data_IF_544607199804
#
_entry.id   IF_544607199804
#
_cell.length_a   1.000
_cell.length_b   1.000
_cell.length_c   1.000
_cell.angle_alpha   90.00
_cell.angle_beta   90.00
_cell.angle_gamma   90.00
#
_symmetry.space_group_name_H-M   'P 1'
#
loop_
_entity.id
_entity.type
_entity.pdbx_description
1 polymer ?
#
# COMPACT_ATOMS: atom_id res chain seq x y z
N UNK A 1 14.85 49.41 -18.41
CA UNK A 1 16.32 50.26 -18.20
C UNK A 1 17.07 49.80 -17.11
N UNK A 2 18.29 49.50 -17.67
CA UNK A 2 19.72 48.62 -16.81
C UNK A 2 19.66 49.67 -15.43
N UNK A 3 20.77 48.92 -14.49
CA UNK A 3 21.71 47.74 -14.65
C UNK A 3 22.31 46.96 -13.50
N UNK A 4 23.00 45.66 -13.70
CA UNK A 4 23.95 45.20 -13.68
C UNK A 4 24.75 46.07 -12.36
N UNK A 5 25.26 45.37 -11.53
CA UNK A 5 26.51 44.91 -11.14
C UNK A 5 27.49 43.55 -11.01
N UNK A 6 28.81 43.34 -11.34
CA UNK A 6 29.16 42.37 -11.13
C UNK A 6 30.13 42.26 -10.42
N UNK A 7 30.34 41.41 -9.00
CA UNK A 7 31.85 41.88 -8.72
C UNK A 7 31.64 39.76 -8.32
N UNK A 8 33.37 39.76 -8.49
CA UNK A 8 34.06 38.28 -8.67
C UNK A 8 34.93 38.06 -7.79
N UNK A 9 35.14 36.57 -7.78
CA UNK A 9 35.91 35.74 -7.65
C UNK A 9 36.53 35.60 -6.05
N UNK A 10 36.36 33.89 -5.61
CA UNK A 10 37.99 33.69 -5.06
C UNK A 10 37.90 31.91 -5.07
N UNK A 11 38.85 31.66 -5.74
CA UNK A 11 39.27 30.45 -5.85
C UNK A 11 39.95 29.70 -4.24
N UNK A 12 39.97 28.69 -3.71
CA UNK A 12 40.88 27.63 -3.20
C UNK A 12 41.15 26.25 -3.72
N UNK A 13 42.09 26.06 -4.68
CA UNK A 13 42.36 24.44 -4.93
C UNK A 13 43.35 24.20 -3.50
N UNK A 14 43.24 23.02 -2.30
CA UNK A 14 43.97 22.52 -1.60
C UNK A 14 44.64 20.93 -2.68
N UNK A 15 45.83 20.81 -3.11
CA UNK A 15 46.13 19.01 -3.20
C UNK A 15 47.33 19.12 -2.63
N UNK A 16 48.22 17.87 -2.32
CA UNK A 16 49.50 17.79 -1.95
C UNK A 16 49.09 16.81 -0.70
N UNK A 17 49.84 15.53 -0.31
CA UNK A 17 51.05 14.99 -1.37
C UNK A 17 51.69 13.29 -0.51
N UNK A 18 52.31 12.83 -1.43
CA UNK A 18 52.92 11.60 -1.81
C UNK A 18 53.56 11.16 -0.11
N UNK A 19 53.72 9.35 -0.46
CA UNK A 19 54.23 8.73 -1.14
C UNK A 19 55.57 8.23 -0.65
N UNK A 20 56.35 6.74 -0.66
CA UNK A 20 57.06 6.62 -0.03
C UNK A 20 57.30 6.00 0.80
N UNK A 21 57.86 4.27 1.48
CA UNK A 21 58.89 3.70 0.79
C UNK A 21 58.82 1.98 1.14
N UNK A 22 59.66 1.30 -0.05
CA UNK A 22 60.07 -0.03 -0.29
C UNK A 22 61.51 -0.36 0.05
N UNK A 23 62.01 -1.33 0.86
CA UNK A 23 63.18 -1.72 0.20
C UNK A 23 62.81 -3.66 0.00
N UNK A 24 63.59 -4.59 -1.15
CA UNK A 24 63.44 -5.38 -1.58
C UNK A 24 64.30 -6.50 -0.68
N UNK A 25 64.11 -7.31 -1.49
CA UNK A 25 64.60 -8.58 -1.17
C UNK A 25 66.14 -9.31 -1.25
N UNK A 26 66.41 -10.69 -0.88
CA UNK A 26 67.02 -12.11 -2.24
C UNK A 26 66.69 -12.71 -1.82
N UNK A 27 66.45 -13.58 -3.13
CA UNK A 27 66.18 -14.64 -3.50
C UNK A 27 67.46 -15.75 -2.51
N UNK A 28 67.49 -17.06 -2.84
CA UNK A 28 68.43 -18.23 -3.34
C UNK A 28 68.19 -19.56 -3.01
N UNK A 29 67.07 -20.08 -3.46
CA UNK A 29 67.76 -21.62 -4.42
C UNK A 29 67.91 -22.42 -3.24
N UNK A 30 67.75 -23.69 -4.08
CA UNK A 30 68.48 -25.18 -3.59
C UNK A 30 67.73 -26.06 -3.67
N UNK A 31 67.90 -27.50 -4.49
CA UNK A 31 67.27 -28.83 -4.67
C UNK A 31 67.24 -29.69 -4.39
N UNK A 32 66.57 -31.00 -4.89
CA UNK A 32 66.31 -32.04 -4.69
C UNK A 32 66.38 -33.11 -3.31
N UNK A 33 65.03 -33.95 -3.75
CA UNK A 33 65.26 -35.06 -3.11
C UNK A 33 66.14 -36.37 -2.22
N UNK A 34 66.02 -37.70 -2.12
CA UNK A 34 65.57 -38.08 -1.24
C UNK A 34 67.12 -39.25 -0.28
N UNK A 35 66.89 -39.28 0.92
CA UNK A 35 66.69 -40.90 0.96
C UNK A 35 65.90 -41.72 2.43
N UNK A 36 65.75 -42.96 2.83
CA UNK A 36 65.28 -43.47 3.50
C UNK A 36 66.39 -44.70 3.74
N UNK A 37 66.30 -45.22 4.90
CA UNK A 37 65.42 -45.20 6.04
C UNK A 37 66.79 -45.60 7.26
N UNK A 38 65.95 -44.87 8.60
CA UNK A 38 66.17 -45.77 10.16
C UNK A 38 67.50 -45.95 10.10
N UNK A 39 68.01 -45.90 11.77
CA UNK A 39 67.38 -46.09 12.99
C UNK A 39 67.48 -45.19 14.22
N UNK A 40 66.63 -46.04 15.04
CA UNK A 40 65.74 -45.27 16.26
C UNK A 40 66.81 -45.34 17.47
N UNK A 41 66.70 -43.95 18.46
CA UNK A 41 67.76 -44.03 19.25
C UNK A 41 66.56 -42.86 20.19
N UNK A 42 65.92 -43.00 20.94
CA UNK A 42 64.92 -42.65 21.88
C UNK A 42 65.65 -41.54 22.76
N UNK A 43 65.11 -40.45 22.93
CA UNK A 43 65.64 -39.66 24.27
C UNK A 43 64.14 -39.19 24.84
N UNK A 44 63.68 -40.03 25.92
CA UNK A 44 63.02 -39.18 26.69
C UNK A 44 61.79 -38.12 26.58
N UNK A 45 60.48 -38.96 27.11
CA UNK A 45 59.20 -37.65 26.60
C UNK A 45 59.44 -36.34 27.67
N UNK A 46 59.43 -35.15 26.76
CA UNK A 46 59.59 -34.08 27.91
C UNK A 46 57.51 -33.82 27.86
N UNK A 47 57.39 -33.73 29.11
CA UNK A 47 56.08 -32.81 28.87
C UNK A 47 55.22 -32.38 27.44
N UNK A 48 53.70 -32.48 27.03
CA UNK A 48 53.65 -31.87 26.02
C UNK A 48 53.20 -30.85 26.52
N UNK A 49 54.15 -29.69 25.79
CA UNK A 49 53.48 -28.19 25.56
C UNK A 49 52.17 -27.93 25.36
N UNK A 50 51.46 -27.63 26.04
CA UNK A 50 49.96 -27.47 25.94
C UNK A 50 49.56 -26.48 24.69
N UNK A 51 50.63 -25.52 24.21
CA UNK A 51 49.99 -24.60 23.37
C UNK A 51 50.17 -24.48 21.69
N UNK A 52 48.60 -24.30 21.43
CA UNK A 52 48.21 -24.88 20.24
C UNK A 52 47.29 -25.90 20.15
N UNK A 53 46.33 -25.64 20.92
CA UNK A 53 44.79 -25.95 20.13
C UNK A 53 44.06 -24.52 19.94
N UNK A 54 43.59 -24.33 18.74
CA UNK A 54 42.80 -23.39 18.16
C UNK A 54 41.35 -23.32 19.67
N UNK A 55 41.13 -22.44 20.21
CA UNK A 55 40.33 -22.49 21.10
C UNK A 55 38.83 -22.18 19.82
N UNK A 56 38.16 -22.83 19.15
CA UNK A 56 37.23 -22.74 19.14
C UNK A 56 36.12 -22.08 19.59
N UNK A 57 35.68 -20.81 19.39
CA UNK A 57 35.06 -20.03 20.07
C UNK A 57 33.58 -21.06 19.87
N UNK A 58 32.90 -21.23 21.06
CA UNK A 58 31.37 -21.61 20.77
C UNK A 58 30.66 -21.06 19.69
N UNK A 59 30.46 -21.57 18.33
CA UNK A 59 29.90 -21.00 17.59
C UNK A 59 28.25 -20.73 18.07
N UNK A 60 27.79 -19.03 18.01
CA UNK A 60 26.22 -18.75 18.24
C UNK A 60 25.52 -20.14 17.80
N UNK A 61 24.47 -19.80 18.56
CA UNK A 61 23.44 -21.09 17.94
C UNK A 61 22.71 -20.55 16.72
N UNK A 62 22.87 -21.08 15.77
CA UNK A 62 21.87 -21.27 14.45
C UNK A 62 20.76 -20.31 14.80
N UNK A 63 20.09 -19.50 13.85
CA UNK A 63 18.85 -18.47 14.03
C UNK A 63 18.02 -20.16 13.78
N UNK A 64 17.01 -19.95 14.60
CA UNK A 64 15.57 -20.86 14.51
C UNK A 64 15.43 -20.27 13.31
N UNK A 65 14.51 -21.71 12.45
CA UNK A 65 14.38 -21.92 10.71
C UNK A 65 13.09 -20.76 10.57
N UNK A 66 12.95 -20.08 9.47
CA UNK A 66 12.32 -18.77 9.41
C UNK A 66 10.96 -19.45 9.28
N UNK A 67 9.90 -18.66 9.97
CA UNK A 67 8.21 -19.23 9.73
C UNK A 67 7.87 -19.54 8.73
N UNK A 68 6.72 -20.66 8.38
CA UNK A 68 6.09 -21.22 7.07
C UNK A 68 5.89 -20.05 6.63
N UNK A 69 5.33 -19.08 6.75
CA UNK A 69 4.40 -17.77 5.97
C UNK A 69 5.23 -16.26 6.66
N UNK A 70 4.89 -15.44 6.07
CA UNK A 70 4.91 -14.04 5.47
C UNK A 70 4.90 -13.21 6.48
N UNK A 71 4.03 -13.24 6.45
CA UNK A 71 3.34 -12.08 7.87
C UNK A 71 3.93 -12.33 8.67
N UNK A 72 4.09 -10.96 9.51
CA UNK A 72 4.76 -10.96 10.88
C UNK A 72 3.94 -10.96 12.03
N UNK A 73 2.80 -10.49 11.80
CA UNK A 73 1.58 -11.07 12.91
C UNK A 73 0.35 -11.21 12.60
N UNK A 74 -0.41 -12.11 12.80
CA UNK A 74 -2.00 -12.16 12.78
C UNK A 74 -2.69 -11.42 14.01
N UNK A 75 -3.83 -10.98 13.46
CA UNK A 75 -4.79 -10.94 15.00
C UNK A 75 -6.37 -11.02 14.15
N UNK A 76 -7.02 -11.86 14.66
CA UNK A 76 -8.71 -11.90 14.54
C UNK A 76 -8.34 -12.54 13.10
N UNK A 77 -7.74 -13.05 12.55
CA UNK A 77 -7.90 -13.07 10.60
C UNK A 77 -7.56 -12.18 9.81
N UNK A 78 -6.99 -10.90 10.46
CA UNK A 78 -6.28 -9.81 10.27
C UNK A 78 -4.41 -9.61 10.19
N UNK A 79 -3.54 -9.79 8.97
CA UNK A 79 -2.83 -10.08 8.49
C UNK A 79 -1.51 -9.07 8.44
N UNK A 80 -0.59 -8.70 9.12
CA UNK A 80 0.50 -7.44 8.94
C UNK A 80 1.32 -8.01 8.68
N UNK A 81 1.88 -7.20 7.12
CA UNK A 81 3.05 -7.63 6.90
C UNK A 81 3.98 -6.61 6.35
N UNK A 82 5.41 -6.47 6.83
CA UNK A 82 6.47 -5.26 6.72
C UNK A 82 6.35 -5.20 5.35
N UNK A 83 6.76 -3.64 5.15
CA UNK A 83 6.80 -3.34 3.23
C UNK A 83 8.58 -2.78 3.47
N UNK A 84 9.06 -3.54 2.45
CA UNK A 84 10.01 -2.81 2.32
C UNK A 84 10.95 -1.02 2.94
N UNK A 85 11.91 -1.18 3.16
CA UNK A 85 12.56 0.48 3.13
C UNK A 85 12.75 0.88 2.07
N UNK A 86 12.59 1.75 1.44
CA UNK A 86 13.39 2.21 0.29
C UNK A 86 14.60 2.82 0.96
N UNK A 87 15.30 3.13 -0.35
CA UNK A 87 16.96 3.47 0.10
C UNK A 87 17.13 5.13 0.56
N UNK A 88 15.94 5.79 0.82
CA UNK A 88 15.59 7.14 0.99
C UNK A 88 15.08 7.18 2.73
N UNK A 89 14.27 6.02 3.07
CA UNK A 89 13.81 5.97 4.23
C UNK A 89 15.26 5.23 5.18
N UNK A 90 16.61 4.79 4.51
CA UNK A 90 17.42 3.86 4.92
C UNK A 90 18.19 5.40 5.21
N UNK A 91 18.28 6.50 4.69
CA UNK A 91 19.46 7.49 4.56
C UNK A 91 18.71 8.09 5.34
N UNK A 92 17.21 8.71 5.79
CA UNK A 92 16.92 9.48 6.66
C UNK A 92 16.58 8.72 8.07
N UNK A 93 17.37 7.42 8.32
CA UNK A 93 17.56 6.60 9.61
C UNK A 93 15.86 6.07 9.88
N UNK A 94 15.05 5.87 8.76
CA UNK A 94 14.08 5.11 9.00
C UNK A 94 14.39 3.72 9.07
N UNK A 95 14.24 2.83 10.37
CA UNK A 95 14.76 2.13 10.67
C UNK A 95 13.24 0.35 10.13
N UNK A 96 12.08 0.94 10.61
CA UNK A 96 10.92 0.19 10.20
C UNK A 96 9.86 1.13 9.46
N UNK A 97 8.94 0.50 9.00
CA UNK A 97 7.84 1.34 8.46
C UNK A 97 6.43 0.74 9.18
N UNK A 98 5.30 0.82 9.27
CA UNK A 98 3.75 0.56 9.54
C UNK A 98 3.46 -0.57 9.10
N UNK A 99 3.07 -1.90 9.78
CA UNK A 99 2.64 -3.16 8.75
C UNK A 99 1.42 -2.69 8.08
N UNK A 100 1.78 -3.41 7.27
CA UNK A 100 0.25 -3.00 5.66
C UNK A 100 -0.31 -4.51 6.59
N UNK A 101 -1.59 -4.48 6.70
CA UNK A 101 -2.42 -4.97 7.22
C UNK A 101 -3.63 -5.26 6.21
N UNK A 102 -3.82 -7.06 6.23
CA UNK A 102 -4.25 -7.18 5.33
C UNK A 102 -5.88 -8.65 5.32
N UNK A 103 -6.53 -8.53 4.91
CA UNK A 103 -7.72 -10.00 5.15
C UNK A 103 -7.89 -11.00 4.02
N UNK A 104 -7.89 -11.88 4.37
CA UNK A 104 -7.71 -13.21 3.12
C UNK A 104 -8.93 -12.76 2.95
N UNK A 105 -9.93 -13.04 1.63
CA UNK A 105 -11.21 -13.08 1.76
C UNK A 105 -11.68 -15.08 1.40
N UNK A 106 -10.79 -15.73 0.87
CA UNK A 106 -10.98 -16.95 0.21
C UNK A 106 -10.45 -16.74 -1.22
N UNK A 107 -11.02 -18.11 -2.05
CA UNK A 107 -10.71 -18.29 -3.71
C UNK A 107 -12.02 -17.98 -3.77
N UNK A 108 -12.13 -16.96 -4.88
CA UNK A 108 -13.47 -16.87 -5.69
C UNK A 108 -13.31 -16.81 -7.07
N UNK A 109 -14.13 -17.81 -7.94
CA UNK A 109 -13.79 -17.55 -9.30
C UNK A 109 -12.45 -17.92 -10.05
N UNK A 110 -11.78 -18.95 -9.01
CA UNK A 110 -10.23 -19.40 -9.65
C UNK A 110 -9.26 -18.70 -8.93
N UNK A 111 -9.61 -17.36 -8.63
CA UNK A 111 -9.00 -16.55 -7.65
C UNK A 111 -8.60 -15.86 -6.47
N UNK A 112 -7.70 -16.11 -6.20
CA UNK A 112 -6.94 -15.70 -4.13
C UNK A 112 -7.34 -13.92 -4.32
N UNK A 113 -8.64 -14.19 -3.03
CA UNK A 113 -8.80 -12.47 -3.53
C UNK A 113 -8.07 -12.06 -1.85
N UNK A 114 -7.70 -11.36 -1.45
CA UNK A 114 -6.81 -10.44 -0.70
C UNK A 114 -7.83 -9.11 -0.32
N UNK A 115 -7.70 -8.46 0.67
CA UNK A 115 -8.73 -6.88 1.00
C UNK A 115 -7.08 -6.18 1.92
N UNK A 116 -6.57 -5.79 1.55
CA UNK A 116 -5.42 -4.70 2.12
C UNK A 116 -6.30 -3.30 2.66
N UNK A 117 -6.37 -2.74 3.89
CA UNK A 117 -7.02 -2.30 4.66
C UNK A 117 -5.82 -1.02 4.60
N UNK A 118 -6.95 0.21 4.62
CA UNK A 118 -5.54 1.38 4.92
C UNK A 118 -6.26 2.30 6.54
N UNK A 119 -5.04 1.98 6.62
CA UNK A 119 -4.51 2.33 8.00
C UNK A 119 -5.13 3.69 9.09
N UNK A 120 -5.21 4.48 7.90
CA UNK A 120 -5.96 5.92 7.83
C UNK A 120 -7.17 6.10 7.58
N UNK A 121 -7.93 5.45 6.48
CA UNK A 121 -9.58 5.52 5.86
C UNK A 121 -9.77 3.92 6.23
N UNK A 122 -10.22 3.74 7.27
CA UNK A 122 -11.57 2.46 7.41
C UNK A 122 -12.36 2.11 6.16
N UNK A 123 -13.17 3.55 5.09
CA UNK A 123 -14.14 3.13 4.23
C UNK A 123 -13.23 3.15 3.02
N UNK A 124 -12.01 3.13 3.02
CA UNK A 124 -11.06 2.51 1.81
C UNK A 124 -10.26 1.18 2.11
N UNK A 125 -10.35 0.67 1.13
CA UNK A 125 -9.46 -1.00 0.89
C UNK A 125 -9.38 -1.44 -0.71
N UNK A 126 -7.69 -1.90 -0.72
CA UNK A 126 -7.52 -1.99 -1.69
C UNK A 126 -7.90 -3.68 -1.82
N UNK A 127 -8.86 -3.96 -3.18
CA UNK A 127 -9.29 -5.37 -3.03
C UNK A 127 -7.63 -5.95 -4.03
N UNK A 128 -7.14 -7.21 -4.10
CA UNK A 128 -5.98 -7.83 -4.96
C UNK A 128 -6.97 -8.94 -5.46
N UNK A 129 -6.60 -9.60 -6.68
CA UNK A 129 -7.24 -10.73 -7.00
C UNK A 129 -6.08 -10.94 -8.38
N UNK A 130 -5.51 -12.71 -8.22
CA UNK A 130 -4.75 -13.22 -8.98
C UNK A 130 -5.23 -14.79 -8.92
N UNK A 131 -5.30 -15.33 -9.99
CA UNK A 131 -5.54 -16.58 -10.30
C UNK A 131 -3.60 -17.40 -10.29
N UNK A 132 -3.64 -18.62 -9.65
CA UNK A 132 -2.17 -19.29 -9.43
C UNK A 132 -1.85 -19.36 -11.15
N UNK A 133 -0.34 -19.08 -11.38
CA UNK A 133 0.57 -19.31 -10.30
C UNK A 133 0.65 -18.14 -9.66
N UNK A 134 -0.24 -16.66 -9.75
CA UNK A 134 0.05 -14.92 -9.38
C UNK A 134 1.04 -14.34 -9.92
N UNK A 135 1.21 -14.54 -10.86
CA UNK A 135 2.66 -13.68 -11.42
C UNK A 135 1.74 -12.62 -11.49
N UNK A 136 0.70 -12.29 -11.92
CA UNK A 136 0.12 -10.36 -11.73
C UNK A 136 -0.94 -10.58 -11.23
N UNK A 137 -1.34 -9.81 -10.49
CA UNK A 137 -2.86 -9.56 -10.07
C UNK A 137 -3.56 -7.85 -10.47
N UNK A 138 -4.70 -8.47 -10.90
CA UNK A 138 -5.84 -7.01 -10.38
C UNK A 138 -5.97 -6.68 -9.35
N UNK A 139 -5.77 -5.22 -9.31
CA UNK A 139 -5.87 -4.40 -7.75
C UNK A 139 -6.95 -3.54 -8.16
N UNK A 140 -8.01 -3.87 -7.53
CA UNK A 140 -8.76 -2.88 -7.02
C UNK A 140 -8.80 -1.79 -5.79
N UNK A 141 -8.75 -0.02 -5.88
CA UNK A 141 -9.01 0.50 -4.78
C UNK A 141 -10.45 0.36 -4.79
N UNK A 142 -11.08 0.35 -3.48
CA UNK A 142 -12.19 0.34 -2.98
C UNK A 142 -12.67 1.51 -2.47
N UNK A 143 -13.64 2.39 -2.47
CA UNK A 143 -14.55 3.20 -1.43
C UNK A 143 -15.84 2.49 -0.75
N UNK A 144 -15.58 1.89 0.30
CA UNK A 144 -16.65 0.80 0.36
C UNK A 144 -16.92 0.24 -0.72
N UNK A 145 -18.23 -0.34 -1.15
CA UNK A 145 -18.56 -1.13 -2.35
C UNK A 145 -18.37 -0.44 -3.71
N UNK A 146 -17.69 0.68 -3.88
CA UNK A 146 -17.56 1.14 -5.55
C UNK A 146 -15.97 1.17 -6.03
N UNK A 147 -15.68 0.43 -6.83
CA UNK A 147 -14.09 0.90 -7.55
C UNK A 147 -13.77 1.86 -7.85
N UNK A 148 -12.56 2.38 -7.49
CA UNK A 148 -12.41 3.95 -7.46
C UNK A 148 -11.18 3.72 -8.57
N UNK A 149 -10.11 2.87 -8.72
CA UNK A 149 -9.37 2.41 -9.46
C UNK A 149 -8.98 1.06 -9.82
N UNK A 150 -8.98 0.48 -11.16
CA UNK A 150 -8.27 -0.71 -11.44
C UNK A 150 -7.29 -1.01 -12.04
N UNK A 151 -6.04 -1.66 -11.75
CA UNK A 151 -4.42 -1.55 -12.20
C UNK A 151 -4.07 -2.93 -12.08
N UNK A 152 -3.21 -3.70 -13.26
CA UNK A 152 -2.62 -4.56 -13.14
C UNK A 152 -1.55 -4.80 -12.77
N UNK A 153 -0.94 -5.56 -11.60
CA UNK A 153 0.84 -5.12 -11.15
C UNK A 153 0.81 -6.51 -11.65
N UNK A 154 2.64 -6.39 -11.45
CA UNK A 154 3.17 -7.43 -11.72
C UNK A 154 3.72 -8.39 -9.82
N UNK A 155 3.36 -9.46 -9.67
CA UNK A 155 3.44 -9.94 -8.46
C UNK A 155 5.07 -10.91 -8.49
N UNK A 156 6.00 -10.60 -7.54
CA UNK A 156 7.03 -10.95 -7.66
C UNK A 156 7.21 -11.40 -5.99
N UNK A 157 8.04 -12.43 -6.01
CA UNK A 157 7.93 -13.15 -4.45
C UNK A 157 9.19 -12.31 -3.56
N UNK A 158 9.65 -11.23 -3.68
CA UNK A 158 10.42 -10.38 -3.21
C UNK A 158 9.16 -8.82 -2.83
N UNK A 159 8.51 -9.32 -3.33
CA UNK A 159 7.23 -8.08 -3.87
C UNK A 159 6.69 -8.06 -2.22
N UNK A 160 5.68 -7.77 -1.43
CA UNK A 160 4.87 -7.45 -0.75
C UNK A 160 3.75 -8.47 -1.11
N UNK A 161 2.50 -7.65 -2.23
CA UNK A 161 2.31 -8.65 -2.92
C UNK A 161 2.37 -10.12 -3.23
N UNK A 162 3.76 -10.57 -3.16
CA UNK A 162 4.26 -12.17 -3.22
C UNK A 162 3.84 -12.31 -1.89
N UNK A 163 4.36 -12.09 -0.85
CA UNK A 163 4.56 -12.86 0.45
C UNK A 163 3.15 -13.15 0.77
N UNK A 164 2.37 -11.77 0.60
CA UNK A 164 0.53 -11.95 0.59
C UNK A 164 0.10 -13.57 -0.13
N UNK A 165 0.20 -13.53 -1.39
CA UNK A 165 0.03 -14.42 -2.27
C UNK A 165 0.33 -15.85 -2.01
N UNK A 166 1.38 -15.66 -1.92
CA UNK A 166 2.34 -17.05 -1.22
C UNK A 166 1.63 -18.01 -0.37
N UNK A 167 1.67 -16.79 0.76
CA UNK A 167 0.59 -17.39 2.09
C UNK A 167 -0.96 -17.86 2.33
N UNK A 168 -0.80 -16.89 1.08
CA UNK A 168 -2.74 -17.31 0.25
C UNK A 168 -2.58 -18.74 -0.11
N UNK A 169 -1.43 -18.48 -1.12
CA UNK A 169 -1.71 -19.84 -2.01
C UNK A 169 -1.17 -21.17 -1.78
N UNK A 170 -0.06 -21.14 -0.09
CA UNK A 170 -0.14 -22.25 0.71
C UNK A 170 -1.34 -22.44 1.51
N UNK A 171 -1.97 -22.17 1.80
CA UNK A 171 -3.40 -22.00 2.83
C UNK A 171 -3.45 -22.12 3.78
N UNK A 172 -1.87 -21.17 4.49
CA UNK A 172 -1.64 -20.81 6.05
C UNK A 172 -3.03 -20.00 6.00
N UNK A 173 -3.72 -18.62 5.36
CA UNK A 173 -4.60 -18.13 5.80
C UNK A 173 -5.83 -18.18 5.76
N UNK A 174 -6.53 -17.78 6.69
CA UNK A 174 -7.71 -18.06 7.35
C UNK A 174 -9.00 -17.58 6.14
N UNK A 175 -9.91 -17.49 6.16
CA UNK A 175 -11.01 -16.53 5.27
C UNK A 175 -11.58 -15.88 6.20
N UNK A 176 -11.49 -14.59 6.04
CA UNK A 176 -12.61 -13.23 7.16
C UNK A 176 -13.44 -13.56 6.52
N UNK A 177 -14.84 -13.36 7.28
CA UNK A 177 -15.74 -12.90 6.91
C UNK A 177 -16.74 -14.48 6.60
N UNK A 178 -15.96 -15.54 6.67
CA UNK A 178 -17.13 -16.60 6.68
C UNK A 178 -17.20 -16.76 8.06
N UNK A 179 -18.52 -16.12 8.55
CA UNK A 179 -19.61 -16.79 9.30
C UNK A 179 -19.62 -18.13 9.03
N UNK A 180 -18.98 -19.15 10.01
CA UNK A 180 -19.31 -20.45 9.66
C UNK A 180 -21.23 -20.60 9.29
N UNK A 181 -21.68 -20.70 8.55
CA UNK A 181 -23.25 -20.49 8.19
C UNK A 181 -23.42 -21.98 9.17
N UNK A 182 -23.56 -21.95 10.38
CA UNK A 182 -23.73 -23.31 11.09
C UNK A 182 -25.05 -23.41 10.46
N UNK A 183 -24.55 -24.91 9.63
CA UNK A 183 -25.35 -25.73 9.34
C UNK A 183 -26.51 -25.69 9.84
N UNK A 184 -27.40 -25.41 8.89
CA UNK A 184 -28.95 -25.29 9.50
C UNK A 184 -29.19 -26.95 9.17
N UNK A 185 -29.35 -27.90 10.21
CA UNK A 185 -29.39 -28.98 10.41
C UNK A 185 -30.09 -29.56 9.06
N UNK A 186 -29.81 -29.93 8.08
CA UNK A 186 -30.85 -30.66 7.42
C UNK A 186 -32.09 -31.12 7.82
N UNK A 187 -33.07 -30.21 7.92
CA UNK A 187 -34.47 -31.27 8.63
C UNK A 187 -34.53 -31.96 7.37
N UNK A 188 -34.62 -32.88 7.65
CA UNK A 188 -34.83 -34.35 6.28
C UNK A 188 -36.44 -33.70 6.66
N UNK A 189 -37.32 -33.76 4.81
CA UNK A 189 -38.56 -33.85 5.04
C UNK A 189 -38.91 -35.58 4.42
N UNK A 190 -39.58 -35.88 5.82
CA UNK A 190 -40.31 -36.79 5.80
C UNK A 190 -41.25 -37.27 4.76
N UNK A 191 -41.57 -38.25 4.17
CA UNK A 191 -41.86 -38.59 2.53
C UNK A 191 -43.16 -38.23 2.51
N UNK A 192 -42.99 -37.68 1.14
CA UNK A 192 -44.65 -37.53 0.13
C UNK A 192 -45.87 -37.84 0.14
N UNK A 193 -46.95 -37.64 0.88
CA UNK A 193 -48.09 -38.24 0.02
C UNK A 193 -48.41 -37.86 -1.00
N UNK A 194 -49.43 -38.22 -2.09
CA UNK A 194 -49.57 -37.99 -3.62
C UNK A 194 -51.09 -38.32 -3.60
N UNK A 195 -51.73 -37.06 -3.52
CA UNK A 195 -52.84 -36.81 -4.57
C UNK A 195 -53.33 -35.47 -5.26
N UNK A 196 -52.74 -35.09 -6.58
CA UNK A 196 -54.20 -35.33 -7.71
C UNK A 196 -54.43 -33.87 -7.88
N UNK A 197 -54.21 -33.56 -9.00
CA UNK A 197 -55.04 -32.89 -10.03
C UNK A 197 -56.24 -31.66 -10.10
N UNK A 198 -55.50 -30.87 -10.03
CA UNK A 198 -56.79 -30.04 -10.68
C UNK A 198 -56.38 -28.52 -11.62
N UNK A 199 -56.79 -27.99 -12.48
CA UNK A 199 -56.66 -27.62 -14.04
C UNK A 199 -56.00 -25.82 -13.71
N UNK A 200 -55.15 -25.56 -14.25
CA UNK A 200 -54.48 -23.97 -14.32
C UNK A 200 -55.89 -23.62 -15.67
N UNK A 201 -56.64 -22.67 -14.52
CA UNK A 201 -57.23 -22.36 -15.90
C UNK A 201 -56.59 -20.52 -15.47
N UNK A 202 -55.93 -20.02 -16.69
CA UNK A 202 -54.97 -18.44 -16.90
C UNK A 202 -56.50 -17.74 -16.90
N UNK A 203 -56.42 -17.01 -15.33
CA UNK A 203 -57.05 -15.71 -15.34
C UNK A 203 -55.76 -14.15 -16.20
N UNK A 204 -56.02 -13.62 -16.71
CA UNK A 204 -54.78 -12.62 -16.26
C UNK A 204 -54.80 -11.11 -14.93
N UNK A 205 -54.38 -11.73 -13.95
CA UNK A 205 -54.07 -10.65 -13.23
C UNK A 205 -53.67 -9.29 -13.37
N UNK A 206 -54.19 -8.03 -13.24
CA UNK A 206 -53.94 -6.59 -13.39
C UNK A 206 -52.59 -6.11 -12.83
N UNK A 207 -52.03 -5.04 -13.53
CA UNK A 207 -51.11 -4.27 -12.71
C UNK A 207 -51.25 -4.07 -11.37
N UNK A 208 -49.75 -4.48 -10.38
CA UNK A 208 -49.29 -4.19 -9.18
C UNK A 208 -47.99 -3.59 -9.56
N UNK A 209 -47.64 -2.13 -9.69
CA UNK A 209 -46.45 -1.69 -9.63
C UNK A 209 -45.62 -1.25 -8.26
N UNK A 210 -44.74 -2.64 -8.52
CA UNK A 210 -43.47 -2.65 -7.12
C UNK A 210 -41.98 -2.94 -8.04
N UNK A 211 -42.17 -1.56 -8.46
CA UNK A 211 -40.56 -1.21 -8.87
C UNK A 211 -39.89 -0.24 -7.62
N UNK A 212 -38.97 -0.56 -7.32
CA UNK A 212 -38.16 -0.05 -6.22
C UNK A 212 -37.67 1.61 -7.40
N UNK A 213 -38.28 2.47 -6.71
CA UNK A 213 -38.07 3.78 -6.98
C UNK A 213 -36.91 3.99 -7.19
N UNK A 214 -35.74 3.67 -8.24
CA UNK A 214 -34.35 4.38 -8.43
C UNK A 214 -34.53 5.55 -9.02
N UNK A 215 -35.67 6.40 -8.42
CA UNK A 215 -35.23 8.13 -9.09
C UNK A 215 -33.68 7.96 -8.63
N UNK A 216 -32.97 8.17 -9.24
CA UNK A 216 -31.17 8.34 -9.63
C UNK A 216 -31.58 9.97 -10.14
N UNK A 217 -31.78 10.69 -8.83
CA UNK A 217 -31.99 12.14 -9.39
C UNK A 217 -30.28 12.16 -9.81
N UNK A 218 -30.07 13.00 -10.70
CA UNK A 218 -29.06 13.14 -11.58
C UNK A 218 -28.71 14.23 -10.66
N UNK A 219 -27.33 13.72 -9.40
CA UNK A 219 -26.80 14.47 -8.78
C UNK A 219 -25.85 15.56 -9.70
N UNK A 220 -26.49 16.62 -9.30
CA UNK A 220 -25.97 17.81 -10.49
C UNK A 220 -24.78 18.85 -9.04
N UNK A 221 -23.71 18.93 -9.83
CA UNK A 221 -22.80 19.78 -9.32
C UNK A 221 -23.39 21.21 -9.02
N UNK A 222 -22.43 21.99 -8.00
CA UNK A 222 -23.30 23.30 -7.26
C UNK A 222 -23.11 24.00 -8.30
N UNK A 223 -22.66 24.07 -9.52
CA UNK A 223 -22.33 25.10 -11.13
C UNK A 223 -23.29 24.19 -11.94
N UNK A 224 -23.67 25.18 -13.25
CA UNK A 224 -24.33 25.12 -14.44
C UNK A 224 -23.74 23.93 -15.11
N UNK A 225 -23.56 23.25 -15.32
CA UNK A 225 -23.03 21.55 -16.58
C UNK A 225 -23.24 22.90 -17.95
N UNK A 226 -24.50 23.17 -18.30
CA UNK A 226 -24.16 23.90 -19.57
C UNK A 226 -23.38 25.08 -19.55
N UNK A 227 -22.80 25.16 -18.45
CA UNK A 227 -21.98 26.62 -18.34
C UNK A 227 -20.34 25.79 -18.31
N UNK A 228 -20.47 24.75 -18.50
CA UNK A 228 -18.73 24.28 -17.85
C UNK A 228 -17.86 24.61 -19.28
N UNK A 229 -16.83 24.93 -19.19
CA UNK A 229 -15.64 25.75 -19.27
C UNK A 229 -14.07 25.00 -19.75
N UNK A 230 -14.14 24.41 -18.19
CA UNK A 230 -12.66 23.88 -18.68
C UNK A 230 -12.34 22.06 -17.91
N UNK A 231 -11.65 21.60 -18.04
CA UNK A 231 -11.40 19.68 -18.00
C UNK A 231 -12.12 19.86 -16.60
N UNK A 232 -11.36 19.99 -15.33
CA UNK A 232 -12.05 20.21 -14.26
C UNK A 232 -13.66 19.99 -13.99
N UNK A 233 -14.48 20.97 -14.68
CA UNK A 233 -16.04 21.14 -14.36
C UNK A 233 -16.46 20.28 -15.67
N UNK A 234 -15.81 19.97 -16.60
CA UNK A 234 -16.64 18.87 -17.35
C UNK A 234 -16.56 17.66 -16.57
N UNK A 235 -15.30 17.11 -15.75
CA UNK A 235 -15.49 16.08 -15.29
C UNK A 235 -16.40 16.08 -14.55
N UNK A 236 -16.76 17.00 -13.53
CA UNK A 236 -17.27 17.33 -12.35
C UNK A 236 -19.04 17.01 -12.42
N UNK A 237 -19.11 17.69 -13.84
CA UNK A 237 -20.53 17.63 -14.70
C UNK A 237 -20.96 15.78 -14.90
N UNK A 238 -19.88 15.37 -15.44
CA UNK A 238 -20.10 14.01 -15.91
C UNK A 238 -19.63 12.71 -15.06
N UNK A 239 -19.46 12.95 -14.01
CA UNK A 239 -18.92 12.05 -12.80
C UNK A 239 -19.90 12.46 -11.27
N UNK A 240 -21.14 11.86 -11.18
CA UNK A 240 -21.54 11.56 -10.09
C UNK A 240 -20.89 11.51 -8.52
N UNK A 241 -19.39 11.37 -8.24
CA UNK A 241 -19.05 11.42 -7.30
C UNK A 241 -17.76 12.66 -6.69
N UNK A 242 -17.87 13.24 -8.12
CA UNK A 242 -17.42 14.74 -8.18
C UNK A 242 -18.26 15.32 -8.21
N UNK A 243 -19.62 14.73 -8.60
CA UNK A 243 -20.78 16.31 -8.46
C UNK A 243 -21.17 16.31 -7.11
N UNK A 244 -21.06 15.09 -6.39
CA UNK A 244 -21.70 14.92 -4.95
C UNK A 244 -20.40 15.93 -4.22
N UNK A 245 -19.07 15.43 -4.05
CA UNK A 245 -18.48 16.18 -3.64
C UNK A 245 -18.11 17.82 -3.69
N UNK A 246 -18.91 18.20 -5.01
CA UNK A 246 -18.83 19.77 -5.12
C UNK A 246 -19.75 20.19 -4.50
N UNK A 247 -21.13 19.69 -4.70
CA UNK A 247 -22.23 19.89 -3.63
C UNK A 247 -22.06 20.37 -2.48
N UNK A 248 -21.29 19.11 -1.86
CA UNK A 248 -21.14 19.19 -0.14
C UNK A 248 -19.80 19.95 0.19
N UNK A 249 -18.66 20.33 -0.88
CA UNK A 249 -17.61 21.29 -0.94
C UNK A 249 -18.28 22.96 -0.77
N UNK A 250 -19.44 22.70 -1.48
CA UNK A 250 -20.37 24.13 -1.62
C UNK A 250 -21.08 24.58 -0.41
N UNK A 251 -21.65 23.49 0.45
CA UNK A 251 -22.21 23.95 1.77
C UNK A 251 -21.03 24.35 2.82
N UNK A 252 -19.93 23.48 2.59
CA UNK A 252 -18.61 23.38 3.80
C UNK A 252 -18.23 24.83 2.78
N UNK A 253 -17.93 25.75 2.04
CA UNK A 253 -17.60 26.63 1.82
C UNK A 253 -18.54 28.52 2.59
N UNK A 254 -20.16 28.10 2.38
CA UNK A 254 -20.79 28.51 2.78
C UNK A 254 -20.45 28.77 4.30
N UNK A 255 -20.51 27.39 5.03
CA UNK A 255 -20.10 27.46 6.02
C UNK A 255 -19.12 27.87 6.92
N UNK A 256 -17.94 27.69 6.05
CA UNK A 256 -16.89 28.70 6.63
C UNK A 256 -16.72 30.11 6.01
N UNK A 257 -17.33 30.45 5.05
CA UNK A 257 -17.35 31.80 4.81
C UNK A 257 -18.14 32.75 5.53
N UNK A 258 -19.10 32.16 6.29
CA UNK A 258 -19.84 32.57 7.70
C UNK A 258 -19.00 32.89 8.77
N UNK A 259 -17.93 32.03 9.44
CA UNK A 259 -17.12 31.78 10.55
C UNK A 259 -15.76 32.88 10.49
N UNK A 260 -15.37 32.76 8.88
CA UNK A 260 -14.31 33.46 9.00
C UNK A 260 -14.06 34.56 9.75
N UNK A 261 -13.27 35.12 10.53
CA UNK A 261 -13.20 35.94 11.19
C UNK A 261 -12.05 37.25 9.87
N UNK A 262 -11.60 37.22 8.84
CA UNK A 262 -10.43 37.68 8.08
C UNK A 262 -11.12 37.06 6.81
N UNK A 263 -12.47 37.71 6.04
CA UNK A 263 -13.24 37.29 5.07
C UNK A 263 -12.29 37.67 3.92
N UNK A 264 -10.83 38.96 3.69
CA UNK A 264 -10.23 39.14 2.45
C UNK A 264 -9.17 37.63 2.41
N UNK A 265 -8.84 37.66 3.62
CA UNK A 265 -7.63 36.39 3.43
C UNK A 265 -8.21 34.99 3.18
N UNK A 266 -10.29 35.02 3.66
CA UNK A 266 -10.61 33.86 3.36
C UNK A 266 -11.14 33.53 1.57
N UNK A 267 -11.25 35.04 0.85
CA UNK A 267 -11.34 35.15 -0.32
C UNK A 267 -10.33 34.92 -1.46
N UNK A 268 -8.66 35.37 -0.91
CA UNK A 268 -7.85 35.30 -1.22
C UNK A 268 -7.14 33.71 -1.30
N UNK A 269 -7.37 32.94 -0.16
CA UNK A 269 -7.18 31.87 0.01
C UNK A 269 -7.96 30.52 -0.80
N UNK A 270 -9.61 30.60 -0.79
CA UNK A 270 -10.27 29.75 -1.96
C UNK A 270 -9.79 30.38 -2.94
N UNK A 271 -9.70 31.34 -3.48
CA UNK A 271 -9.56 32.29 -5.09
C UNK A 271 -8.15 30.91 -5.31
N UNK A 272 -7.20 31.15 -4.59
CA UNK A 272 -6.13 30.57 -5.07
C UNK A 272 -6.07 29.01 -5.36
N UNK A 273 -6.96 28.42 -4.27
CA UNK A 273 -6.96 27.16 -4.48
C UNK A 273 -8.21 26.77 -5.40
N UNK A 274 -9.11 27.48 -5.91
CA UNK A 274 -9.74 27.30 -6.99
C UNK A 274 -9.05 27.36 -8.57
N UNK A 275 -8.03 28.33 -8.47
CA UNK A 275 -7.20 28.58 -9.64
C UNK A 275 -6.25 27.08 -9.88
N UNK A 276 -5.79 26.75 -8.42
CA UNK A 276 -5.16 25.68 -8.54
C UNK A 276 -5.67 24.48 -9.27
N UNK A 277 -7.06 24.00 -9.29
CA UNK A 277 -8.01 23.35 -9.38
C UNK A 277 -8.04 23.15 -10.68
N UNK A 278 -7.98 24.49 -11.44
CA UNK A 278 -8.25 24.87 -13.03
C UNK A 278 -7.05 24.58 -13.45
N UNK A 279 -6.04 24.67 -13.25
CA UNK A 279 -4.84 24.83 -14.01
C UNK A 279 -4.25 23.61 -13.72
N UNK A 280 -4.04 22.52 -12.58
CA UNK A 280 -3.55 21.58 -12.25
C UNK A 280 -4.40 19.90 -12.14
N UNK A 281 -5.62 20.18 -12.21
CA UNK A 281 -6.12 18.83 -12.32
C UNK A 281 -6.64 18.59 -13.43
N UNK A 282 -6.41 17.37 -14.27
CA UNK A 282 -6.88 16.77 -15.24
C UNK A 282 -7.66 15.71 -15.83
N UNK A 283 -7.78 14.89 -14.32
CA UNK A 283 -8.24 13.34 -13.83
C UNK A 283 -9.30 13.68 -12.52
N UNK A 284 -9.66 12.36 -12.72
CA UNK A 284 -10.60 12.46 -11.16
C UNK A 284 -9.64 12.24 -10.29
N UNK A 285 -8.74 11.39 -10.25
CA UNK A 285 -7.92 11.30 -8.66
C UNK A 285 -7.51 12.95 -8.21
N UNK A 286 -7.51 13.85 -8.88
CA UNK A 286 -6.49 14.92 -8.97
C UNK A 286 -7.94 15.69 -8.31
N UNK A 287 -8.66 15.53 -8.71
CA UNK A 287 -10.03 16.06 -8.12
C UNK A 287 -10.75 15.88 -6.72
N UNK A 288 -10.50 14.44 -6.98
CA UNK A 288 -10.92 13.81 -5.49
C UNK A 288 -9.96 14.35 -4.44
N UNK A 289 -8.66 14.52 -4.91
CA UNK A 289 -7.43 14.37 -3.70
C UNK A 289 -7.56 16.48 -3.40
N UNK A 290 -8.24 16.68 -4.52
CA UNK A 290 -8.11 18.43 -4.45
C UNK A 290 -9.11 19.10 -3.40
N UNK A 291 -10.85 18.06 -3.60
CA UNK A 291 -12.13 18.05 -2.76
C UNK A 291 -11.66 17.66 -1.49
N UNK A 292 -10.98 16.46 -1.17
CA UNK A 292 -10.60 15.97 0.12
C UNK A 292 -9.46 17.30 0.83
N UNK A 293 -8.99 17.70 0.13
CA UNK A 293 -8.15 18.50 0.87
C UNK A 293 -9.11 20.00 1.33
N UNK A 294 -9.41 20.39 -0.09
CA UNK A 294 -10.29 21.61 0.42
C UNK A 294 -11.54 21.45 1.38
N UNK A 295 -12.16 20.38 1.40
CA UNK A 295 -12.95 20.26 2.41
C UNK A 295 -12.59 20.33 3.92
N UNK A 296 -11.25 19.27 4.02
CA UNK A 296 -10.81 19.20 5.43
C UNK A 296 -10.35 20.96 6.14
N UNK A 297 -9.89 21.60 4.73
CA UNK A 297 -9.56 22.92 5.16
C UNK A 297 -10.24 23.83 5.15
N UNK A 298 -11.95 23.72 5.04
CA UNK A 298 -12.99 24.46 5.11
C UNK A 298 -13.97 24.30 6.64
N UNK A 299 -13.43 22.72 6.96
CA UNK A 299 -13.62 22.53 7.97
C UNK A 299 -13.10 22.85 9.27
N UNK A 300 -11.89 23.13 9.28
CA UNK A 300 -11.08 23.89 9.95
C UNK A 300 -11.12 24.98 10.31
N UNK A 301 -11.81 25.98 9.00
CA UNK A 301 -11.88 27.34 8.94
C UNK A 301 -13.08 27.30 9.65
N UNK A 302 -14.40 26.77 9.34
CA UNK A 302 -15.59 27.16 9.83
C UNK A 302 -16.01 26.99 11.56
N UNK A 303 -15.03 25.90 11.76
CA UNK A 303 -14.66 25.22 13.51
C UNK A 303 -13.96 26.58 14.13
N UNK A 304 -13.02 27.34 13.43
CA UNK A 304 -11.53 28.04 14.27
C UNK A 304 -11.93 29.37 13.95
N UNK A 305 -12.90 29.87 12.87
CA UNK A 305 -12.74 31.25 12.20
C UNK A 305 -11.62 31.55 11.18
N UNK A 306 -10.59 31.06 12.29
CA UNK A 306 -9.27 31.22 10.91
C UNK A 306 -8.81 30.70 9.72
N UNK A 307 -9.23 32.30 9.11
CA UNK A 307 -8.78 31.95 7.38
C UNK A 307 -7.19 31.23 7.28
N UNK A 308 -6.53 31.03 8.23
CA UNK A 308 -5.16 30.96 7.31
C UNK A 308 -4.47 29.40 8.30
N UNK A 309 -5.40 28.47 8.58
CA UNK A 309 -5.68 27.34 9.40
C UNK A 309 -5.43 25.97 8.07
N UNK A 310 -4.71 25.11 7.97
CA UNK A 310 -4.37 24.00 7.83
C UNK A 310 -4.66 22.47 8.32
#
# INVERSE_FOLDING_TARGET
MRAIRIFALALIAIAGLAGCDRPATPDATGTTQPPAPTPASTPVASAPRWEDVPSARPQPPSPPPPPPHNYAMEQDGTYGYEPALSEDDIRSGRAVKPLVMMRYVGMREGSYVILVLDKDNKSVTTRMACQAPCNFATTQLMAGTTVLKTETIRVTHNSLAGGMFEDAMSGVLKPYGQTVAASKPIVVPAPADTRASAPITEQPQPNSPDTPQNTASVQQPSFDCAKAKSIPEYLICHDSELAASDLELAALYSQAKEAANDKVAFADRTRKQWNYREKNCRDKDCLLSWYAYQKNVLTKIAQTGDARAN
#
